data_IF_170927381904
#
_entry.id   IF_170927381904
#
_cell.length_a   1.000
_cell.length_b   1.000
_cell.length_c   1.000
_cell.angle_alpha   90.00
_cell.angle_beta   90.00
_cell.angle_gamma   90.00
#
_symmetry.space_group_name_H-M   'P 1'
#
loop_
_entity.id
_entity.type
_entity.pdbx_description
1 polymer ?
#
# COMPACT_ATOMS: atom_id res chain seq x y z
N UNK A 1 -26.10 -18.56 -8.28
CA UNK A 1 -26.59 -17.63 -7.51
C UNK A 1 -26.52 -17.43 -6.20
N UNK A 2 -26.69 -18.63 -5.85
CA UNK A 2 -25.98 -19.24 -4.01
C UNK A 2 -24.91 -18.41 -4.06
N UNK A 3 -23.75 -18.28 -4.87
CA UNK A 3 -22.28 -17.96 -4.69
C UNK A 3 -21.92 -15.88 -4.44
N UNK A 4 -23.75 -15.63 -4.89
CA UNK A 4 -23.69 -13.98 -5.02
C UNK A 4 -24.26 -13.59 -4.07
N UNK A 5 -25.41 -14.33 -3.37
CA UNK A 5 -25.96 -14.17 -2.20
C UNK A 5 -24.68 -14.34 -1.00
N UNK A 6 -24.14 -15.45 -0.44
CA UNK A 6 -23.48 -15.94 0.24
C UNK A 6 -22.18 -15.15 0.50
N UNK A 7 -21.56 -14.77 -0.75
CA UNK A 7 -20.37 -14.18 -0.78
C UNK A 7 -20.50 -12.25 -0.31
N UNK A 8 -19.84 -12.21 1.10
CA UNK A 8 -19.51 -11.19 1.33
C UNK A 8 -18.37 -9.87 1.12
N UNK A 9 -17.48 -10.82 1.53
CA UNK A 9 -16.05 -10.01 0.99
C UNK A 9 -14.88 -11.33 0.54
N UNK A 10 -14.55 -10.42 -0.60
CA UNK A 10 -13.35 -11.15 -1.05
C UNK A 10 -11.71 -10.80 -0.49
N UNK A 11 -10.75 -11.69 0.09
CA UNK A 11 -9.59 -11.08 0.38
C UNK A 11 -8.65 -11.47 -0.55
N UNK A 12 -7.47 -10.74 -1.33
CA UNK A 12 -6.03 -11.05 -1.43
C UNK A 12 -5.07 -10.63 -0.66
N UNK A 13 -4.15 -11.34 -0.02
CA UNK A 13 -3.03 -11.11 0.96
C UNK A 13 -1.63 -11.33 0.70
N UNK A 14 -0.77 -10.73 0.87
CA UNK A 14 0.75 -10.93 1.28
C UNK A 14 1.41 -10.72 2.25
N UNK A 15 2.67 -11.13 3.16
CA UNK A 15 3.18 -11.00 4.07
C UNK A 15 4.54 -10.01 3.79
N UNK A 16 4.37 -8.93 4.01
CA UNK A 16 5.77 -8.05 3.79
C UNK A 16 6.46 -7.80 5.35
N UNK A 17 8.18 -7.73 5.20
CA UNK A 17 9.01 -7.68 6.42
C UNK A 17 8.56 -6.27 6.76
N UNK A 18 8.37 -5.59 8.25
CA UNK A 18 8.82 -4.64 8.27
C UNK A 18 10.11 -3.73 8.23
N UNK A 19 10.32 -2.47 8.13
CA UNK A 19 11.23 -1.84 8.28
C UNK A 19 11.56 -1.62 9.88
N UNK A 20 13.31 -2.31 9.96
CA UNK A 20 13.93 -2.47 11.22
C UNK A 20 13.57 -0.77 11.91
N UNK A 21 12.47 0.12 12.57
CA UNK A 21 12.58 1.00 13.13
C UNK A 21 14.38 1.85 13.96
N UNK A 22 15.17 0.81 14.44
CA UNK A 22 16.48 1.43 15.19
C UNK A 22 17.16 1.08 13.99
N UNK A 23 17.25 1.20 12.83
CA UNK A 23 18.10 1.02 12.06
C UNK A 23 17.56 1.82 10.61
N UNK A 24 16.65 1.72 10.34
CA UNK A 24 16.15 1.89 8.40
C UNK A 24 16.48 3.54 8.15
N UNK A 25 16.92 3.95 7.40
CA UNK A 25 17.32 4.74 6.79
C UNK A 25 16.51 5.71 5.90
N UNK A 26 16.36 6.84 6.08
CA UNK A 26 15.70 7.42 4.69
C UNK A 26 16.17 7.80 3.50
N UNK A 27 15.97 8.12 2.45
CA UNK A 27 16.31 8.32 1.06
C UNK A 27 15.16 8.62 0.16
N UNK A 28 15.74 9.34 -0.66
CA UNK A 28 15.04 10.48 -1.61
C UNK A 28 14.72 9.58 -2.75
N UNK A 29 13.40 9.25 -3.13
CA UNK A 29 13.40 7.98 -4.23
C UNK A 29 13.62 8.38 -5.42
N UNK A 30 13.57 8.05 -6.17
CA UNK A 30 14.07 8.06 -7.88
C UNK A 30 12.57 9.12 -8.84
N UNK A 31 12.93 9.82 -9.36
CA UNK A 31 11.76 10.55 -9.84
C UNK A 31 11.02 9.52 -11.00
N UNK A 32 11.78 8.90 -11.38
CA UNK A 32 11.36 7.62 -12.48
C UNK A 32 10.45 6.71 -11.63
N UNK A 33 11.02 6.08 -10.46
CA UNK A 33 10.32 5.44 -9.82
C UNK A 33 8.90 6.21 -9.11
N UNK A 34 9.19 6.83 -8.76
CA UNK A 34 7.83 7.78 -8.56
C UNK A 34 6.47 7.75 -9.74
N UNK A 35 7.06 8.08 -10.91
CA UNK A 35 6.25 8.63 -11.74
C UNK A 35 5.37 7.23 -12.36
N UNK A 36 6.50 5.88 -12.20
CA UNK A 36 6.10 4.76 -12.60
C UNK A 36 5.08 4.42 -11.63
N UNK A 37 5.27 4.32 -10.34
CA UNK A 37 4.08 4.08 -8.99
C UNK A 37 2.73 4.68 -8.95
N UNK A 38 3.08 6.17 -9.81
CA UNK A 38 1.72 7.17 -9.79
C UNK A 38 1.80 7.75 -8.78
N UNK A 39 2.62 8.18 -8.35
CA UNK A 39 3.34 8.96 -6.99
C UNK A 39 3.29 10.57 -7.53
N UNK A 40 3.00 11.00 -6.88
CA UNK A 40 2.80 13.00 -6.77
C UNK A 40 4.37 12.58 -5.89
N UNK A 41 5.44 13.11 -6.91
CA UNK A 41 6.59 13.66 -6.48
C UNK A 41 6.98 15.03 -5.24
N UNK A 42 6.09 15.92 -5.74
CA UNK A 42 5.91 17.17 -4.58
C UNK A 42 5.32 16.63 -3.39
N UNK A 43 4.76 15.51 -3.05
CA UNK A 43 4.26 14.94 -1.92
C UNK A 43 5.32 14.04 -1.41
N UNK A 44 6.43 13.71 -1.79
CA UNK A 44 7.20 12.62 -1.14
C UNK A 44 8.39 13.21 -0.76
N UNK A 45 8.81 13.37 0.10
CA UNK A 45 10.16 14.13 0.63
C UNK A 45 11.06 13.05 0.99
N UNK A 46 10.86 11.86 1.67
CA UNK A 46 11.99 10.27 1.51
C UNK A 46 11.16 9.06 1.67
N UNK A 47 11.54 7.81 1.43
CA UNK A 47 11.16 6.86 1.97
C UNK A 47 11.93 6.12 2.90
N UNK A 48 11.97 5.14 3.44
CA UNK A 48 12.71 4.41 4.11
C UNK A 48 13.10 2.84 3.46
N UNK A 49 14.74 3.00 3.71
CA UNK A 49 15.41 1.60 3.37
C UNK A 49 16.30 0.98 4.76
N UNK A 50 16.52 -0.24 4.21
CA UNK A 50 18.17 -0.48 5.25
C UNK A 50 19.27 -0.21 4.88
N UNK A 51 19.93 0.30 6.24
CA UNK A 51 21.62 1.01 5.39
C UNK A 51 21.86 -0.41 4.37
N UNK A 52 22.29 1.16 3.09
CA UNK A 52 23.25 0.44 2.76
C UNK A 52 24.73 -0.27 2.81
N UNK A 53 24.72 -1.14 2.57
CA UNK A 53 26.22 -1.78 3.35
C UNK A 53 25.87 -2.37 4.46
N UNK A 54 25.21 -1.89 5.11
CA UNK A 54 25.23 -2.08 6.80
C UNK A 54 25.31 -0.96 7.73
N UNK A 55 25.37 -1.46 8.94
CA UNK A 55 25.62 -0.37 9.96
C UNK A 55 27.50 -0.12 9.94
N UNK A 56 27.85 0.81 10.60
CA UNK A 56 29.27 1.11 10.72
C UNK A 56 29.29 1.95 12.34
N UNK A 57 30.46 1.74 12.98
CA UNK A 57 30.68 2.86 13.95
C UNK A 57 31.38 4.18 13.37
N UNK A 58 31.37 5.08 14.56
CA UNK A 58 32.27 6.07 13.78
C UNK A 58 33.52 6.39 13.58
N UNK A 59 34.52 5.25 13.51
CA UNK A 59 35.58 4.33 12.94
C UNK A 59 35.46 3.87 11.51
N UNK A 60 34.17 3.68 11.38
CA UNK A 60 33.44 3.08 9.74
C UNK A 60 33.59 1.29 9.79
N UNK A 61 33.74 1.44 11.00
CA UNK A 61 34.22 -0.70 11.31
C UNK A 61 32.11 -1.16 11.48
N UNK A 62 32.37 -2.54 10.48
CA UNK A 62 30.93 -2.73 10.44
C UNK A 62 30.33 -3.28 11.75
N UNK A 63 29.21 -2.57 12.21
CA UNK A 63 28.62 -3.37 13.40
C UNK A 63 27.36 -3.68 13.36
N UNK A 64 26.97 -4.63 13.94
CA UNK A 64 25.28 -4.78 13.91
C UNK A 64 24.60 -4.50 14.78
N UNK A 65 23.10 -3.93 14.34
CA UNK A 65 22.16 -3.55 14.83
C UNK A 65 21.24 -4.31 15.82
N UNK A 66 21.13 -4.22 17.35
CA UNK A 66 21.15 -5.23 18.21
C UNK A 66 19.53 -5.45 18.01
N UNK A 67 18.81 -4.49 17.31
CA UNK A 67 17.21 -4.98 17.28
C UNK A 67 16.89 -6.07 15.96
N UNK A 68 17.35 -5.93 15.00
CA UNK A 68 17.46 -6.79 13.75
C UNK A 68 17.84 -8.24 13.19
N UNK A 69 19.16 -7.56 14.11
CA UNK A 69 20.82 -8.53 13.84
C UNK A 69 21.23 -8.55 12.30
N UNK A 70 20.91 -7.50 11.80
CA UNK A 70 21.72 -6.97 10.59
C UNK A 70 20.76 -7.25 9.57
N UNK A 71 19.63 -7.74 9.80
CA UNK A 71 18.47 -8.00 8.25
C UNK A 71 18.50 -6.84 8.25
N UNK A 72 17.94 -6.01 8.65
CA UNK A 72 17.41 -4.34 8.19
C UNK A 72 15.62 -4.65 8.19
N UNK A 73 15.40 -5.53 8.91
CA UNK A 73 13.86 -5.96 8.92
C UNK A 73 13.41 -6.53 10.51
N UNK A 74 12.19 -6.07 11.01
CA UNK A 74 12.10 -7.03 12.63
C UNK A 74 10.65 -7.02 12.41
N UNK A 75 10.15 -8.40 12.47
CA UNK A 75 8.37 -8.24 12.12
C UNK A 75 8.29 -8.60 10.48
N UNK A 76 7.00 -8.84 10.51
CA UNK A 76 6.08 -8.57 9.21
C UNK A 76 4.39 -8.02 9.59
N UNK A 77 4.03 -7.36 8.50
CA UNK A 77 2.57 -6.70 8.72
C UNK A 77 2.10 -7.32 7.07
N UNK A 78 1.07 -7.85 7.34
CA UNK A 78 -0.38 -8.29 5.95
C UNK A 78 -0.48 -6.89 5.25
N UNK A 79 -0.92 -6.62 3.74
CA UNK A 79 -1.09 -6.15 2.75
C UNK A 79 -1.97 -6.97 2.13
N UNK A 80 -3.55 -5.93 2.36
CA UNK A 80 -4.41 -6.44 2.00
C UNK A 80 -5.07 -5.86 0.94
N UNK A 81 -5.79 -6.62 0.05
CA UNK A 81 -6.35 -6.05 -1.01
C UNK A 81 -7.99 -7.10 -0.45
N UNK A 82 -8.99 -6.03 -0.72
CA UNK A 82 -10.39 -6.40 -0.45
C UNK A 82 -10.95 -5.56 -1.57
N UNK A 83 -12.27 -7.08 -2.19
CA UNK A 83 -13.40 -6.82 -2.62
C UNK A 83 -14.52 -7.15 -1.70
N UNK A 84 -15.33 -5.57 -1.17
CA UNK A 84 -16.62 -5.99 -0.63
C UNK A 84 -17.94 -6.20 -1.55
N UNK A 85 -18.54 -7.20 -1.67
CA UNK A 85 -19.38 -7.50 -2.26
C UNK A 85 -20.50 -6.60 -2.24
N UNK A 86 -20.92 -5.64 -2.54
CA UNK A 86 -22.69 -4.75 -2.89
C UNK A 86 -23.06 -5.46 -3.85
N UNK A 87 -24.36 -4.92 -3.26
CA UNK A 87 -25.74 -5.44 -4.42
C UNK A 87 -25.28 -5.07 -5.95
N UNK A 88 -24.52 -4.38 -6.36
CA UNK A 88 -24.00 -4.22 -7.85
C UNK A 88 -22.93 -5.27 -8.32
N UNK A 89 -22.03 -5.43 -7.28
CA UNK A 89 -21.27 -6.52 -7.83
C UNK A 89 -22.21 -7.90 -7.71
N UNK A 90 -23.05 -7.81 -6.48
CA UNK A 90 -23.33 -9.19 -6.46
C UNK A 90 -25.04 -9.56 -7.51
N UNK A 91 -25.12 -8.77 -8.03
CA UNK A 91 -25.96 -8.29 -9.42
C UNK A 91 -25.14 -9.01 -10.65
N UNK A 92 -23.69 -8.26 -11.04
CA UNK A 92 -22.93 -9.24 -11.72
C UNK A 92 -22.40 -10.32 -11.63
N UNK A 93 -22.11 -10.59 -10.39
CA UNK A 93 -21.43 -12.40 -10.05
C UNK A 93 -22.86 -13.11 -10.35
N UNK A 94 -24.09 -12.78 -9.53
CA UNK A 94 -25.37 -13.74 -9.96
C UNK A 94 -26.06 -13.78 -11.58
N UNK A 95 -25.25 -12.65 -12.46
CA UNK A 95 -25.92 -13.12 -14.16
C UNK A 95 -24.69 -13.22 -14.65
N UNK A 96 -23.81 -13.82 -13.62
CA UNK A 96 -22.24 -14.37 -14.94
C UNK A 96 -21.34 -13.55 -15.84
N UNK A 97 -21.62 -12.60 -15.22
CA UNK A 97 -20.90 -11.17 -15.80
C UNK A 97 -19.31 -11.60 -16.28
N UNK A 98 -18.85 -11.49 -17.09
CA UNK A 98 -16.82 -11.51 -17.19
C UNK A 98 -16.16 -10.43 -15.98
N UNK A 99 -15.27 -11.37 -15.52
CA UNK A 99 -13.97 -10.70 -14.01
C UNK A 99 -13.57 -9.61 -14.79
N UNK A 100 -13.61 -8.98 -15.74
CA UNK A 100 -13.43 -7.90 -15.96
C UNK A 100 -14.04 -6.63 -15.45
N UNK A 101 -15.42 -6.63 -16.13
CA UNK A 101 -16.96 -6.00 -15.41
C UNK A 101 -16.79 -5.93 -14.25
N UNK A 102 -16.64 -6.80 -13.36
CA UNK A 102 -16.68 -7.05 -11.78
C UNK A 102 -15.42 -6.18 -11.29
N UNK A 103 -14.66 -6.36 -11.99
CA UNK A 103 -13.27 -5.66 -11.64
C UNK A 103 -13.24 -3.93 -11.67
N UNK A 104 -13.97 -3.91 -13.11
CA UNK A 104 -14.35 -2.15 -12.92
C UNK A 104 -15.24 -1.85 -12.07
N UNK A 105 -16.44 -2.46 -11.65
CA UNK A 105 -17.30 -1.97 -10.85
C UNK A 105 -16.26 -1.83 -9.38
N UNK A 106 -15.77 -3.03 -8.67
CA UNK A 106 -15.12 -2.92 -7.48
C UNK A 106 -13.95 -1.46 -7.60
N UNK A 107 -13.66 -0.73 -8.90
CA UNK A 107 -12.19 -0.33 -8.97
C UNK A 107 -13.44 1.30 -8.77
N UNK A 108 -14.43 1.17 -9.19
CA UNK A 108 -15.73 2.47 -9.19
C UNK A 108 -15.92 2.45 -8.16
N UNK A 109 -16.06 1.82 -7.61
CA UNK A 109 -16.58 1.80 -5.87
C UNK A 109 -15.16 1.94 -5.16
N UNK A 110 -13.75 2.13 -5.14
CA UNK A 110 -13.03 2.45 -4.26
C UNK A 110 -12.10 1.15 -4.05
N UNK A 111 -12.10 0.21 -4.44
CA UNK A 111 -11.67 -0.99 -4.34
C UNK A 111 -10.11 -0.65 -4.55
N UNK A 112 -8.65 -0.39 -3.57
CA UNK A 112 -7.78 -0.39 -3.56
C UNK A 112 -6.66 -1.60 -4.43
N UNK A 113 -5.88 -1.92 -5.14
CA UNK A 113 -5.34 -3.05 -5.36
C UNK A 113 -4.07 -3.13 -4.21
N UNK A 114 -3.59 -4.19 -4.01
CA UNK A 114 -2.56 -4.88 -3.35
C UNK A 114 -1.19 -3.94 -3.46
N UNK A 115 -0.62 -3.34 -5.04
CA UNK A 115 -0.04 -2.78 -4.71
C UNK A 115 -0.03 -1.49 -4.46
N UNK A 116 -1.08 -0.65 -4.41
CA UNK A 116 -1.53 0.28 -3.57
C UNK A 116 -1.60 0.86 -2.55
N UNK A 117 -2.04 -0.69 -1.58
CA UNK A 117 -2.06 -0.44 -0.39
C UNK A 117 -0.73 -1.15 0.44
N UNK A 118 0.31 -1.65 -1.12
CA UNK A 118 1.32 -1.79 -0.27
C UNK A 118 1.98 -0.24 -0.36
N UNK A 119 2.17 -0.11 -1.32
CA UNK A 119 2.63 1.81 -1.88
C UNK A 119 2.01 2.50 -0.28
N UNK A 120 1.12 2.61 0.01
CA UNK A 120 0.34 3.57 1.31
C UNK A 120 1.89 3.34 2.59
N UNK A 121 1.93 1.48 2.63
CA UNK A 121 2.76 1.39 3.85
C UNK A 121 4.10 1.44 3.47
N UNK A 122 5.11 1.73 2.16
CA UNK A 122 6.41 2.55 1.75
C UNK A 122 6.38 3.87 2.51
N UNK A 123 5.31 4.86 1.86
CA UNK A 123 5.00 5.98 1.98
C UNK A 123 4.98 6.25 3.63
N UNK A 124 4.94 5.40 4.40
CA UNK A 124 3.88 5.19 5.77
C UNK A 124 5.80 4.79 6.57
N UNK A 125 6.76 4.34 5.57
CA UNK A 125 7.72 4.02 6.37
C UNK A 125 8.25 2.21 6.68
N UNK A 126 6.60 2.38 7.10
CA UNK A 126 6.29 0.74 7.60
C UNK A 126 7.43 -0.56 6.90
N UNK A 127 7.47 -0.58 5.64
CA UNK A 127 8.09 -1.17 4.65
C UNK A 127 9.22 -0.51 3.86
N UNK A 128 9.92 -1.46 3.21
CA UNK A 128 10.74 -0.52 2.26
C UNK A 128 10.52 -1.03 0.38
N UNK A 129 10.89 0.15 -0.53
CA UNK A 129 10.04 -0.33 -2.19
C UNK A 129 10.77 -2.05 -2.22
N UNK A 130 11.87 -2.07 -1.87
CA UNK A 130 12.77 -3.56 -2.53
C UNK A 130 11.70 -4.29 -1.78
N UNK A 131 11.55 -4.64 -0.99
CA UNK A 131 10.27 -5.56 -0.07
C UNK A 131 9.33 -5.39 -0.51
N UNK A 132 8.49 -4.56 -1.08
CA UNK A 132 6.75 -4.89 -1.67
C UNK A 132 7.56 -5.36 -3.38
N UNK A 133 8.44 -4.67 -3.91
CA UNK A 133 8.61 -5.36 -5.39
C UNK A 133 8.84 -6.81 -5.00
N UNK A 134 9.52 -7.23 -4.16
CA UNK A 134 9.82 -8.35 -3.97
C UNK A 134 8.51 -9.81 -3.91
N UNK A 135 7.82 -8.87 -3.16
CA UNK A 135 6.30 -9.89 -2.84
C UNK A 135 5.35 -9.90 -3.64
N UNK A 136 5.47 -8.44 -4.85
CA UNK A 136 4.58 -8.22 -5.93
C UNK A 136 5.01 -9.07 -7.15
N UNK A 137 6.13 -9.53 -6.95
CA UNK A 137 6.92 -10.40 -8.36
C UNK A 137 6.25 -12.09 -8.46
N UNK A 138 5.73 -12.14 -7.33
CA UNK A 138 5.65 -13.34 -7.54
C UNK A 138 3.71 -13.62 -8.05
N UNK A 139 3.02 -12.67 -8.78
CA UNK A 139 1.72 -12.44 -9.58
C UNK A 139 1.91 -13.62 -10.93
N UNK A 140 3.64 -12.95 -11.52
CA UNK A 140 3.64 -13.05 -13.21
C UNK A 140 3.95 -14.38 -13.59
N UNK A 141 3.88 -15.60 -12.19
CA UNK A 141 4.67 -17.24 -12.05
C UNK A 141 2.80 -17.88 -12.31
N UNK A 142 1.77 -17.15 -12.44
CA UNK A 142 0.35 -17.83 -12.47
C UNK A 142 -0.76 -17.41 -13.01
N UNK A 143 -0.61 -17.67 -14.40
CA UNK A 143 -1.93 -17.16 -14.98
C UNK A 143 -1.97 -15.92 -15.84
N UNK A 144 -2.71 -16.19 -17.25
CA UNK A 144 -2.74 -15.23 -18.08
C UNK A 144 -4.19 -13.52 -17.37
N UNK A 145 -3.35 -13.24 -17.04
CA UNK A 145 -4.11 -11.45 -16.24
C UNK A 145 -3.04 -10.71 -16.86
N UNK A 146 -3.67 -9.55 -17.63
CA UNK A 146 -3.12 -8.79 -18.07
C UNK A 146 -3.15 -7.84 -16.65
N UNK A 147 -1.89 -7.11 -16.08
CA UNK A 147 -1.90 -6.49 -15.08
C UNK A 147 -2.56 -5.70 -14.72
N UNK A 148 -2.78 -4.97 -13.64
CA UNK A 148 -3.83 -4.02 -12.67
C UNK A 148 -3.62 -2.53 -13.89
N UNK A 149 -4.44 -2.18 -15.06
CA UNK A 149 -4.30 -1.09 -15.68
C UNK A 149 -3.90 0.05 -14.75
N UNK A 150 -3.26 0.80 -15.42
CA UNK A 150 -2.34 2.20 -14.98
C UNK A 150 -3.69 3.06 -14.21
N UNK A 151 -3.44 3.00 -12.82
CA UNK A 151 -4.71 3.68 -12.77
C UNK A 151 -4.39 5.29 -13.17
N UNK A 152 -5.67 5.54 -13.56
CA UNK A 152 -5.55 7.07 -13.60
C UNK A 152 -5.33 8.41 -12.44
N UNK A 153 -4.49 8.68 -12.84
CA UNK A 153 -4.53 9.74 -11.14
C UNK A 153 -5.90 9.74 -10.28
N UNK A 154 -5.92 9.43 -9.26
CA UNK A 154 -7.14 9.50 -9.03
C UNK A 154 -7.34 11.03 -8.42
N UNK A 155 -8.58 11.45 -7.93
CA UNK A 155 -9.12 12.68 -7.31
C UNK A 155 -8.68 13.16 -6.08
N UNK A 156 -7.50 14.04 -5.36
CA UNK A 156 -7.37 14.31 -4.41
C UNK A 156 -8.53 14.11 -3.36
N UNK A 157 -7.94 13.78 -2.23
CA UNK A 157 -8.68 13.91 -1.63
C UNK A 157 -8.98 15.17 -1.02
N UNK A 158 -10.69 15.40 -0.99
CA UNK A 158 -10.87 16.70 -0.27
C UNK A 158 -10.86 16.90 0.96
N UNK A 159 -10.42 18.32 1.45
CA UNK A 159 -10.52 18.75 2.70
C UNK A 159 -11.05 18.92 3.51
N UNK A 160 -11.16 17.51 4.94
CA UNK A 160 -12.20 17.90 5.58
C UNK A 160 -12.22 19.29 6.65
N UNK A 161 -13.14 19.76 6.19
CA UNK A 161 -13.70 21.39 6.66
C UNK A 161 -13.90 21.19 8.13
N UNK A 162 -13.05 21.94 9.04
CA UNK A 162 -12.90 21.94 10.85
C UNK A 162 -14.22 22.94 10.66
N UNK A 163 -15.21 22.26 11.34
CA UNK A 163 -16.56 23.08 11.84
C UNK A 163 -15.99 24.17 12.68
N UNK A 164 -16.20 25.14 12.28
CA UNK A 164 -16.43 26.51 12.72
C UNK A 164 -17.29 26.32 14.33
N UNK A 165 -16.27 26.44 15.26
CA UNK A 165 -16.97 26.69 16.86
C UNK A 165 -17.02 28.44 16.79
N UNK A 166 -18.40 28.57 16.90
CA UNK A 166 -18.42 30.13 17.65
C UNK A 166 -18.58 30.10 19.12
N UNK A 167 -18.42 31.42 19.55
CA UNK A 167 -18.31 31.85 20.85
C UNK A 167 -19.31 31.95 21.98
N UNK A 168 -18.70 31.10 23.11
CA UNK A 168 -19.96 31.30 24.56
C UNK A 168 -19.10 32.46 25.51
N UNK A 169 -19.60 33.53 25.94
CA UNK A 169 -19.29 34.38 26.64
C UNK A 169 -19.89 33.89 28.04
N UNK A 170 -18.36 33.54 29.33
CA UNK A 170 -18.71 33.93 30.96
C UNK A 170 -17.39 34.30 31.12
N UNK A 171 -17.55 35.57 31.84
CA UNK A 171 -18.00 35.96 33.23
C UNK A 171 -17.10 36.77 33.87
N UNK A 172 -16.74 38.00 33.77
CA UNK A 172 -16.05 38.76 35.05
C UNK A 172 -15.33 40.14 35.01
#
# INVERSE_FOLDING_TARGET
>A
DTVAQALVVLTSQRLVRKLCIACRQPYKPDPGLLKKANLPADKIDHFFRPPPGGLVDAKGNPILCTNCQGSGYFGRTGVFELLEVDDGLRDLIAKGQPVSAIRAMARKNGMLYLQEVGLQKVMNGVTSMTELLRVMRDEEAGGNSQGPPRSPAGPSPKPRNPKTGGPGKEGG
#
